data_IF_026985845601
#
_entry.id   IF_026985845601
#
_cell.length_a   1.000
_cell.length_b   1.000
_cell.length_c   1.000
_cell.angle_alpha   90.00
_cell.angle_beta   90.00
_cell.angle_gamma   90.00
#
_symmetry.space_group_name_H-M   'P 1'
#
loop_
_entity.id
_entity.type
_entity.pdbx_description
1 polymer ?
#
# COMPACT_ATOMS: atom_id res chain seq x y z
N UNK A 1 8.89 -10.92 -10.77
CA UNK A 1 9.14 -11.16 -9.65
C UNK A 1 8.24 -11.00 -8.83
N UNK A 2 7.39 -11.77 -8.19
CA UNK A 2 6.94 -13.42 -7.69
C UNK A 2 7.34 -12.75 -6.18
N UNK A 3 6.46 -12.11 -5.40
CA UNK A 3 6.35 -11.92 -3.94
C UNK A 3 5.76 -13.59 -3.93
N UNK A 4 7.13 -14.04 -2.27
CA UNK A 4 7.03 -15.07 -1.46
C UNK A 4 5.74 -15.24 -1.03
N UNK A 5 5.21 -15.97 -1.19
CA UNK A 5 4.26 -16.18 -0.56
C UNK A 5 4.50 -17.19 0.96
N UNK A 6 4.45 -16.69 2.20
CA UNK A 6 4.81 -17.54 2.93
C UNK A 6 3.62 -17.30 3.83
N UNK A 7 3.06 -18.42 4.34
CA UNK A 7 1.32 -19.04 4.72
C UNK A 7 1.29 -18.20 6.39
N UNK A 8 0.70 -17.00 5.86
CA UNK A 8 -0.36 -16.17 7.01
C UNK A 8 -1.62 -17.43 7.27
N UNK A 9 -1.07 -17.46 8.26
CA UNK A 9 -2.22 -18.83 8.79
C UNK A 9 -3.56 -17.70 9.53
N UNK A 10 -4.73 -18.20 8.68
CA UNK A 10 -5.91 -17.76 8.64
C UNK A 10 -6.83 -17.36 9.85
N UNK A 11 -6.60 -16.11 10.73
CA UNK A 11 -7.50 -16.19 11.93
C UNK A 11 -8.88 -15.45 11.12
N UNK A 12 -9.87 -16.07 11.70
CA UNK A 12 -11.33 -15.84 11.28
C UNK A 12 -12.08 -15.02 11.91
N UNK A 13 -12.80 -13.94 11.62
CA UNK A 13 -13.08 -13.41 12.01
C UNK A 13 -14.24 -11.99 11.14
N UNK A 14 -15.28 -12.19 10.52
CA UNK A 14 -15.66 -10.67 10.18
C UNK A 14 -16.39 -9.58 10.61
N UNK A 15 -16.43 -8.45 10.26
CA UNK A 15 -16.71 -7.05 10.74
C UNK A 15 -15.97 -6.74 10.34
N UNK A 16 -15.37 -5.42 9.48
CA UNK A 16 -14.39 -4.35 9.45
C UNK A 16 -13.50 -4.47 10.07
N UNK A 17 -12.67 -5.55 10.81
CA UNK A 17 -11.23 -5.92 11.71
C UNK A 17 -9.84 -5.22 10.79
N UNK A 18 -9.93 -4.39 11.21
CA UNK A 18 -8.48 -3.51 11.08
C UNK A 18 -7.25 -4.73 10.84
N UNK A 19 -6.75 -4.89 10.19
CA UNK A 19 -6.30 -6.36 9.60
C UNK A 19 -4.87 -5.57 10.63
N UNK A 20 -4.42 -7.00 11.03
CA UNK A 20 -3.44 -6.76 11.86
C UNK A 20 -2.08 -6.50 10.74
N UNK A 21 -1.18 -5.73 11.02
CA UNK A 21 -0.04 -5.34 10.47
C UNK A 21 1.12 -5.41 10.99
N UNK A 22 2.08 -6.48 10.10
CA UNK A 22 3.48 -6.70 10.57
C UNK A 22 4.16 -6.49 9.76
N UNK A 23 5.31 -5.57 10.10
CA UNK A 23 6.81 -6.08 9.34
C UNK A 23 7.83 -6.81 9.49
N UNK A 24 8.30 -7.75 8.85
CA UNK A 24 9.68 -8.70 8.85
C UNK A 24 10.69 -7.79 8.72
N UNK A 25 11.68 -7.92 9.44
CA UNK A 25 13.08 -7.73 9.42
C UNK A 25 13.86 -9.00 8.69
N UNK A 26 15.15 -8.46 8.21
CA UNK A 26 16.03 -9.72 7.29
C UNK A 26 16.64 -10.69 8.38
N UNK A 27 16.72 -11.45 8.00
CA UNK A 27 17.42 -12.96 8.80
C UNK A 27 18.67 -12.59 9.00
N UNK A 28 18.92 -12.17 10.16
CA UNK A 28 20.40 -11.58 10.81
C UNK A 28 21.05 -12.37 12.02
N UNK A 29 22.56 -12.25 11.86
CA UNK A 29 22.38 -13.05 13.87
C UNK A 29 22.24 -11.94 14.23
N UNK A 30 22.47 -12.88 15.84
CA UNK A 30 22.03 -11.89 16.98
C UNK A 30 22.41 -10.60 17.49
N UNK A 31 23.78 -10.35 16.88
CA UNK A 31 24.29 -8.98 17.21
C UNK A 31 24.06 -7.82 16.05
N UNK A 32 23.19 -7.98 15.60
CA UNK A 32 22.64 -7.16 14.36
C UNK A 32 20.68 -7.33 14.73
N UNK A 33 20.67 -7.90 15.87
CA UNK A 33 19.32 -7.31 16.02
C UNK A 33 18.37 -6.19 15.76
N UNK A 34 18.87 -5.24 16.20
CA UNK A 34 18.74 -3.98 16.00
C UNK A 34 18.42 -3.34 14.79
N UNK A 35 19.29 -4.02 13.98
CA UNK A 35 19.40 -3.73 12.08
C UNK A 35 18.18 -4.34 11.49
N UNK A 36 17.48 -5.99 11.93
CA UNK A 36 16.40 -6.16 11.57
C UNK A 36 15.27 -5.57 12.20
N UNK A 37 15.26 -5.65 13.84
CA UNK A 37 14.07 -4.66 14.06
C UNK A 37 13.75 -3.49 13.36
N UNK A 38 14.99 -2.36 12.96
CA UNK A 38 14.75 -1.38 12.30
C UNK A 38 14.40 -1.27 10.80
N UNK A 39 14.61 -2.37 9.81
CA UNK A 39 14.10 -3.12 8.74
C UNK A 39 12.64 -3.61 9.29
N UNK A 40 12.08 -3.92 9.92
CA UNK A 40 10.95 -4.49 10.48
C UNK A 40 9.91 -3.26 10.76
N UNK A 41 10.49 -2.66 11.50
CA UNK A 41 9.47 -1.23 11.49
C UNK A 41 9.62 -0.47 10.18
N UNK A 42 10.40 -0.26 9.64
CA UNK A 42 10.14 0.37 8.06
C UNK A 42 9.42 -0.94 6.73
N UNK A 43 9.37 -2.04 7.34
CA UNK A 43 8.14 -3.00 6.68
C UNK A 43 7.15 -2.86 6.81
N UNK A 44 6.89 -2.68 8.18
CA UNK A 44 5.33 -2.24 8.63
C UNK A 44 4.51 -1.00 8.10
N UNK A 45 5.48 0.01 7.50
CA UNK A 45 5.34 1.44 6.78
C UNK A 45 4.58 1.09 5.51
N UNK A 46 4.83 -0.10 5.10
CA UNK A 46 4.35 -0.63 3.76
C UNK A 46 3.00 -1.28 3.68
N UNK A 47 3.13 -2.02 5.54
CA UNK A 47 1.73 -2.77 5.54
C UNK A 47 0.54 -2.01 5.14
N UNK A 48 -0.05 -2.81 5.13
CA UNK A 48 -1.85 -2.50 5.06
C UNK A 48 -2.76 -3.15 5.51
N UNK A 49 -3.45 -2.73 6.44
CA UNK A 49 -4.47 -3.45 7.49
C UNK A 49 -5.53 -3.78 6.15
N UNK A 50 -5.96 -3.91 5.03
CA UNK A 50 -6.83 -4.22 3.86
C UNK A 50 -6.56 -5.50 3.13
N UNK A 51 -7.07 -6.23 3.35
CA UNK A 51 -6.59 -7.62 2.30
C UNK A 51 -6.11 -9.00 3.33
N UNK A 52 -6.63 -10.03 2.89
CA UNK A 52 -6.12 -11.17 4.05
C UNK A 52 -4.56 -11.41 3.57
N UNK A 53 -3.85 -10.93 2.57
CA UNK A 53 -2.50 -10.69 2.04
C UNK A 53 -1.57 -9.22 2.33
N UNK A 54 -2.35 -8.30 2.86
CA UNK A 54 -1.61 -7.34 2.56
C UNK A 54 -1.35 -6.95 3.85
N UNK A 55 -1.30 -7.68 5.12
CA UNK A 55 -1.21 -7.10 5.97
C UNK A 55 0.69 -7.63 6.92
N UNK A 56 1.53 -8.53 6.54
CA UNK A 56 2.42 -8.48 6.36
C UNK A 56 3.52 -8.35 5.18
N UNK A 57 4.63 -7.90 5.34
CA UNK A 57 5.50 -7.41 4.68
C UNK A 57 6.93 -7.44 5.16
N UNK A 58 7.66 -8.26 4.25
CA UNK A 58 8.63 -8.46 4.31
C UNK A 58 9.82 -7.78 4.08
N UNK A 59 10.53 -7.10 4.73
CA UNK A 59 11.51 -6.00 4.48
C UNK A 59 12.41 -6.61 3.17
N UNK A 60 12.60 -7.56 3.02
CA UNK A 60 14.07 -8.48 2.21
C UNK A 60 13.04 -8.34 0.42
N UNK A 61 11.72 -8.36 0.77
CA UNK A 61 11.15 -8.35 -0.65
C UNK A 61 10.63 -6.89 -1.40
N UNK A 62 11.14 -5.99 -0.56
CA UNK A 62 10.61 -4.27 -0.54
C UNK A 62 11.73 -4.27 -1.39
N UNK A 63 13.08 -4.54 -1.59
CA UNK A 63 14.10 -3.70 -2.60
C UNK A 63 14.21 -2.14 -2.69
N UNK A 64 14.42 -1.94 -3.51
CA UNK A 64 14.61 -0.57 -3.71
C UNK A 64 13.59 0.25 -3.43
N UNK A 65 11.93 -0.41 -2.91
CA UNK A 65 10.92 0.37 -2.46
C UNK A 65 11.59 0.69 -1.05
N UNK A 66 11.83 0.21 -0.13
CA UNK A 66 12.31 0.07 0.93
C UNK A 66 13.36 1.74 0.95
N UNK A 67 14.02 2.23 -0.27
CA UNK A 67 14.25 3.73 -0.37
C UNK A 67 13.37 4.90 -0.25
N UNK A 68 12.00 4.18 -0.46
CA UNK A 68 10.98 5.29 -0.20
C UNK A 68 10.62 5.89 0.83
N UNK A 69 10.83 4.88 2.02
CA UNK A 69 11.00 5.24 3.62
C UNK A 69 11.98 6.01 4.05
N UNK A 70 12.93 6.41 3.50
CA UNK A 70 14.07 7.75 3.69
C UNK A 70 13.31 8.66 3.97
N UNK A 71 12.53 8.64 2.59
CA UNK A 71 11.82 10.19 2.25
C UNK A 71 10.67 10.55 3.50
N UNK A 72 11.48 11.81 3.82
CA UNK A 72 10.48 12.64 4.86
C UNK A 72 8.92 12.63 4.64
N UNK A 73 8.01 12.38 5.78
CA UNK A 73 6.65 12.11 5.45
C UNK A 73 6.54 13.58 4.93
N UNK A 74 6.73 14.69 5.47
CA UNK A 74 6.10 16.06 5.05
C UNK A 74 6.80 16.26 3.58
N UNK A 75 7.52 15.79 2.74
CA UNK A 75 7.95 15.85 1.79
C UNK A 75 7.36 14.58 0.73
N UNK A 76 6.62 14.37 1.20
CA UNK A 76 5.78 13.09 0.79
C UNK A 76 4.30 13.87 0.64
N UNK A 77 4.15 14.46 1.73
CA UNK A 77 2.77 15.04 1.78
C UNK A 77 2.57 15.99 0.64
N UNK A 78 4.10 16.85 0.54
CA UNK A 78 4.17 17.79 -0.53
C UNK A 78 4.06 17.48 -2.13
N UNK A 79 4.03 16.21 -2.16
CA UNK A 79 3.99 15.49 -3.86
C UNK A 79 2.30 15.94 -3.93
N UNK A 80 2.43 16.07 -5.60
CA UNK A 80 1.03 16.61 -5.97
C UNK A 80 -0.48 15.53 -6.31
N UNK A 81 0.66 14.07 -6.60
CA UNK A 81 -0.07 12.93 -6.09
C UNK A 81 -0.56 12.29 -5.26
N UNK A 82 0.27 12.41 -4.11
CA UNK A 82 0.36 11.85 -2.72
C UNK A 82 -0.98 12.77 -1.90
N UNK A 83 -1.15 14.19 -2.43
CA UNK A 83 -1.78 14.86 -1.96
C UNK A 83 -3.38 14.82 -2.79
N UNK A 84 -3.22 14.46 -3.65
CA UNK A 84 -4.79 14.07 -4.61
C UNK A 84 -4.89 12.26 -4.19
N UNK A 85 -4.30 12.12 -3.51
CA UNK A 85 -4.44 10.23 -3.18
C UNK A 85 -5.34 10.73 -1.45
N UNK A 86 -4.74 11.38 -0.70
CA UNK A 86 -5.23 11.80 0.61
C UNK A 86 -6.58 12.28 0.74
N UNK A 87 -6.75 13.49 -0.39
CA UNK A 87 -7.87 14.18 -0.60
C UNK A 87 -8.92 13.55 -1.26
N UNK A 88 -8.57 12.57 -1.88
CA UNK A 88 -9.49 11.34 -2.58
C UNK A 88 -9.82 10.41 -1.11
N UNK A 89 -8.81 10.02 -0.66
CA UNK A 89 -9.57 8.81 0.56
C UNK A 89 -10.39 9.67 1.63
N UNK A 90 -10.16 10.85 1.92
CA UNK A 90 -10.99 11.74 2.77
C UNK A 90 -12.93 11.95 2.43
N UNK A 91 -12.97 11.56 1.31
CA UNK A 91 -14.01 11.83 0.50
C UNK A 91 -15.14 10.73 0.40
N UNK A 92 -16.45 10.51 0.93
CA UNK A 92 -17.24 9.43 0.53
C UNK A 92 -16.96 8.32 0.22
N UNK A 93 -16.53 7.53 0.05
CA UNK A 93 -16.45 6.14 0.03
C UNK A 93 -15.27 6.57 -1.63
N UNK A 94 -13.98 7.35 -1.00
CA UNK A 94 -12.95 7.55 -1.74
C UNK A 94 -11.88 6.39 -1.00
N UNK A 95 -11.67 5.68 -0.28
CA UNK A 95 -11.02 4.71 0.37
C UNK A 95 -11.28 3.78 -1.06
N UNK A 96 -12.94 3.06 -1.13
CA UNK A 96 -12.94 2.03 -2.16
C UNK A 96 -11.89 2.62 -3.88
N UNK A 97 -11.81 3.62 -3.76
CA UNK A 97 -10.78 4.26 -4.94
C UNK A 97 -9.56 3.62 -4.72
N UNK A 98 -8.91 4.39 -3.68
CA UNK A 98 -7.89 4.20 -3.04
C UNK A 98 -7.45 2.35 -2.87
N UNK A 99 -8.37 1.87 -2.79
CA UNK A 99 -8.65 0.29 -2.82
C UNK A 99 -8.37 -0.91 -4.34
N UNK A 100 -9.19 -0.01 -4.77
CA UNK A 100 -9.32 0.08 -6.42
C UNK A 100 -7.78 -0.06 -7.11
N UNK A 101 -7.30 1.02 -6.82
CA UNK A 101 -6.15 1.50 -7.26
C UNK A 101 -5.05 0.38 -7.05
N UNK A 102 -4.76 0.28 -5.20
CA UNK A 102 -4.06 -0.72 -5.10
C UNK A 102 -4.20 -1.97 -5.59
N UNK A 103 -5.13 -2.62 -5.53
CA UNK A 103 -6.05 -3.72 -6.51
C UNK A 103 -5.12 -3.80 -7.96
N UNK A 104 -5.56 -2.59 -8.47
CA UNK A 104 -5.41 -2.45 -9.78
C UNK A 104 -3.62 -2.47 -10.26
N UNK A 105 -3.07 -1.71 -9.45
CA UNK A 105 -1.79 -1.54 -9.76
C UNK A 105 -0.18 -2.86 -9.31
N UNK A 106 -1.29 -3.95 -8.51
CA UNK A 106 -0.62 -5.39 -8.14
C UNK A 106 -0.93 -6.21 -9.09
N UNK A 107 -2.28 -6.16 -9.90
CA UNK A 107 -2.61 -7.00 -10.72
C UNK A 107 -2.01 -6.82 -12.02
N UNK A 108 -2.12 -5.03 -12.78
CA UNK A 108 -2.09 -4.93 -14.03
C UNK A 108 -3.62 -4.97 -14.73
N UNK A 109 -4.32 -5.68 -13.96
CA UNK A 109 -5.69 -5.77 -14.80
C UNK A 109 -7.05 -5.74 -13.99
N UNK A 110 -7.61 -5.00 -14.83
CA UNK A 110 -9.22 -4.83 -13.97
C UNK A 110 -9.80 -5.82 -13.57
N UNK A 111 -10.02 -7.24 -14.44
CA UNK A 111 -10.84 -8.03 -14.14
C UNK A 111 -9.78 -8.90 -12.86
N UNK A 112 -8.44 -8.89 -13.16
CA UNK A 112 -8.37 -9.47 -11.62
C UNK A 112 -8.38 -8.69 -10.52
N UNK A 113 -8.41 -7.29 -10.25
CA UNK A 113 -8.30 -6.27 -9.22
C UNK A 113 -9.89 -6.38 -9.44
N UNK A 114 -11.04 -6.43 -9.65
CA UNK A 114 -12.09 -6.94 -9.79
C UNK A 114 -12.62 -8.70 -8.59
N UNK A 115 -11.90 -9.57 -9.15
CA UNK A 115 -11.34 -10.53 -8.64
C UNK A 115 -11.11 -10.45 -7.08
N UNK A 116 -9.63 -9.91 -7.24
CA UNK A 116 -9.14 -9.45 -5.70
C UNK A 116 -10.29 -8.62 -4.64
N UNK A 117 -11.01 -7.39 -5.20
CA UNK A 117 -11.63 -6.57 -4.20
C UNK A 117 -13.10 -7.76 -4.43
N UNK A 118 -13.85 -8.67 -4.82
CA UNK A 118 -15.11 -9.52 -5.16
C UNK A 118 -15.81 -8.52 -5.52
N UNK A 119 -15.84 -7.78 -6.66
CA UNK A 119 -16.58 -6.84 -7.17
C UNK A 119 -16.74 -7.08 -8.14
N UNK A 120 -17.93 -6.31 -8.98
CA UNK A 120 -17.93 -6.75 -10.45
C UNK A 120 -17.02 -5.65 -11.47
N UNK A 121 -16.26 -6.05 -12.40
CA UNK A 121 -14.99 -5.06 -13.11
C UNK A 121 -15.86 -3.81 -13.18
N UNK A 122 -17.29 -4.05 -14.04
CA UNK A 122 -17.61 -1.97 -14.36
C UNK A 122 -17.43 -1.27 -12.71
N UNK A 123 -17.55 -1.30 -11.57
CA UNK A 123 -17.60 -0.99 -10.40
C UNK A 123 -15.90 -0.94 -10.25
N UNK A 124 -15.14 -2.03 -10.60
CA UNK A 124 -13.94 -1.38 -10.14
C UNK A 124 -13.45 -0.36 -11.41
N UNK A 125 -13.89 -0.46 -12.64
CA UNK A 125 -13.77 0.69 -13.59
C UNK A 125 -13.92 2.02 -13.00
N UNK A 126 -15.43 2.07 -12.47
CA UNK A 126 -15.61 3.36 -12.24
C UNK A 126 -15.04 3.91 -10.87
N UNK A 127 -14.49 3.21 -10.17
CA UNK A 127 -13.62 3.55 -8.91
C UNK A 127 -12.34 4.26 -9.58
N UNK A 128 -11.93 3.28 -10.48
CA UNK A 128 -10.46 3.69 -11.15
C UNK A 128 -10.77 5.35 -12.08
N UNK A 129 -11.84 5.50 -12.46
CA UNK A 129 -12.06 6.70 -13.14
C UNK A 129 -11.97 7.89 -12.72
N UNK A 130 -12.71 7.93 -10.99
CA UNK A 130 -12.80 8.64 -10.00
C UNK A 130 -11.22 8.85 -9.73
N UNK A 131 -10.50 7.50 -9.36
CA UNK A 131 -8.91 7.82 -9.31
C UNK A 131 -8.39 8.68 -10.21
N UNK A 132 -8.23 8.32 -11.48
CA UNK A 132 -7.81 9.09 -12.69
C UNK A 132 -7.74 10.29 -12.71
N UNK A 133 -9.71 10.94 -12.54
CA UNK A 133 -9.86 12.46 -12.40
C UNK A 133 -8.83 13.16 -11.24
N UNK A 134 -8.71 12.56 -9.69
CA UNK A 134 -8.37 13.22 -9.11
C UNK A 134 -7.07 12.87 -9.46
N UNK A 135 -6.11 12.64 -10.29
CA UNK A 135 -4.72 11.97 -10.32
C UNK A 135 -4.19 13.14 -11.20
N UNK A 136 -4.99 12.94 -12.10
CA UNK A 136 -4.79 13.51 -13.77
C UNK A 136 -3.89 12.87 -14.27
N UNK A 137 -4.15 11.07 -14.09
CA UNK A 137 -3.04 10.32 -14.74
C UNK A 137 -4.06 9.68 -15.57
N UNK A 138 -3.69 9.00 -16.54
CA UNK A 138 -4.37 7.42 -16.66
C UNK A 138 -3.66 6.29 -16.99
N UNK A 139 -4.14 5.49 -16.06
CA UNK A 139 -3.86 4.32 -15.55
C UNK A 139 -3.73 2.79 -16.43
N UNK A 140 -4.12 3.21 -17.62
CA UNK A 140 -3.77 2.20 -18.74
C UNK A 140 -2.46 2.60 -19.41
N UNK A 141 -1.44 3.76 -19.48
CA UNK A 141 -0.51 3.99 -19.10
C UNK A 141 0.54 3.18 -18.83
N UNK A 142 1.41 2.78 -18.92
CA UNK A 142 2.27 2.54 -18.11
C UNK A 142 3.36 3.05 -17.19
N UNK A 143 3.61 4.58 -17.86
CA UNK A 143 4.19 5.36 -16.80
C UNK A 143 3.37 6.11 -15.75
N UNK A 144 2.18 6.36 -16.06
CA UNK A 144 1.03 7.09 -15.78
C UNK A 144 1.11 6.01 -14.41
N UNK A 145 0.55 4.95 -14.55
CA UNK A 145 0.88 3.38 -13.42
C UNK A 145 1.38 3.55 -12.79
N UNK A 146 2.72 3.22 -12.88
CA UNK A 146 3.89 3.39 -11.91
C UNK A 146 4.37 4.73 -11.30
N UNK A 147 3.46 6.05 -11.83
CA UNK A 147 3.57 7.27 -11.05
C UNK A 147 2.53 6.91 -9.83
N UNK A 148 1.29 6.83 -9.85
CA UNK A 148 -0.04 6.05 -9.01
C UNK A 148 0.64 5.28 -8.02
N UNK A 149 1.36 4.05 -8.81
CA UNK A 149 1.89 3.52 -7.80
C UNK A 149 3.05 3.73 -6.29
N UNK A 150 3.43 4.54 -7.36
CA UNK A 150 4.65 5.45 -6.20
C UNK A 150 4.22 6.79 -5.32
N UNK A 151 3.37 7.34 -5.92
CA UNK A 151 1.91 7.94 -4.73
C UNK A 151 1.22 7.23 -3.92
N UNK A 152 0.91 6.18 -4.35
CA UNK A 152 -0.05 5.02 -3.58
C UNK A 152 1.32 4.41 -2.07
N UNK A 153 2.08 4.64 -2.61
CA UNK A 153 3.40 4.53 -1.30
C UNK A 153 3.80 5.59 -0.76
N UNK A 154 3.64 6.66 -1.36
CA UNK A 154 4.33 8.09 -0.54
C UNK A 154 2.75 8.06 0.05
N UNK A 155 1.46 7.83 -0.08
CA UNK A 155 0.65 8.50 0.76
C UNK A 155 0.49 7.23 1.73
N UNK A 156 0.60 6.20 1.70
CA UNK A 156 1.04 5.33 2.93
C UNK A 156 1.83 5.14 3.69
N UNK A 157 2.76 5.84 3.54
CA UNK A 157 4.45 6.28 3.61
C UNK A 157 4.17 7.48 4.83
N UNK A 158 3.44 8.13 4.33
CA UNK A 158 2.73 9.78 5.21
C UNK A 158 1.86 9.47 6.33
N UNK A 159 1.43 8.67 6.18
CA UNK A 159 0.21 8.74 7.11
C UNK A 159 0.30 7.46 8.58
N UNK A 160 1.84 6.78 8.58
CA UNK A 160 2.14 5.88 9.42
C UNK A 160 2.92 6.58 10.40
N UNK A 161 3.21 8.08 10.73
CA UNK A 161 3.55 8.79 11.57
C UNK A 161 2.88 7.80 12.91
N UNK A 162 3.94 7.42 13.80
CA UNK A 162 3.29 6.98 14.99
C UNK A 162 3.53 8.67 15.85
N UNK A 163 2.21 8.98 16.67
CA UNK A 163 2.14 9.96 17.34
C UNK A 163 4.01 10.13 17.97
N UNK A 164 4.09 11.38 18.30
CA UNK A 164 5.88 11.57 19.08
C UNK A 164 5.19 11.10 20.72
N UNK A 165 5.70 9.90 21.16
CA UNK A 165 5.49 10.05 22.59
C UNK A 165 6.94 10.98 22.88
N UNK A 166 6.32 12.13 23.85
CA UNK A 166 6.72 12.89 24.36
C UNK A 166 7.52 12.60 25.35
#
# INVERSE_FOLDING_TARGET
>A
AVLAERDAERLPGGERSRGVRCGVGGAVPPSRAADSWAQARTALRFATGRGPDAGVVDHDALGPLALLAEVPAARLRADAGVRALAELAERDGGELGVAALDAFCRTGSLRQAAALLHLHHSSVAARLAVVEEALGWRLHEPGDRFKAQLALYGWRLSNDEEPEEG
#
